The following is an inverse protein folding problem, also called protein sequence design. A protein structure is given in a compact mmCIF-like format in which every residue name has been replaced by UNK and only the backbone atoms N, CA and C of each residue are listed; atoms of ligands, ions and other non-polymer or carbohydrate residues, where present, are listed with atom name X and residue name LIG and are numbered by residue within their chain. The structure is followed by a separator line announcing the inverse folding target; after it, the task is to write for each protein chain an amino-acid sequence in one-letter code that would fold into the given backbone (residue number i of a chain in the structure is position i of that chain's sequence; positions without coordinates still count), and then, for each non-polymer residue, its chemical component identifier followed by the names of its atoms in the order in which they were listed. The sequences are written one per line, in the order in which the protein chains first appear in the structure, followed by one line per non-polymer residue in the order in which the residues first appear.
data_IF_417731784566
#
_entry.id   IF_417731784566
#
_cell.length_a   1.000
_cell.length_b   1.000
_cell.length_c   1.000
_cell.angle_alpha   90.00
_cell.angle_beta   90.00
_cell.angle_gamma   90.00
#
_symmetry.space_group_name_H-M   'P 1'
#
loop_
_entity.id
_entity.type
_entity.pdbx_description
1 polymer ?
#
# COMPACT_ATOMS: atom_id res chain seq x y z
N UNK A 1 -3.04 -6.28 -2.61
CA UNK A 1 -3.49 -4.75 -2.67
C UNK A 1 -3.07 -3.99 -4.14
N UNK A 2 -3.72 -3.65 -5.11
CA UNK A 2 -3.46 -2.77 -6.18
C UNK A 2 -4.16 -1.91 -6.51
N UNK A 3 -3.35 -0.54 -6.52
CA UNK A 3 -3.90 0.63 -6.83
C UNK A 3 -2.95 1.61 -7.90
N UNK A 4 -3.11 2.65 -8.35
CA UNK A 4 -2.58 3.52 -9.44
C UNK A 4 -2.19 4.81 -8.43
N UNK A 5 -1.35 5.16 -8.85
CA UNK A 5 -0.42 6.83 -7.74
C UNK A 5 -0.27 7.48 -8.94
N UNK A 6 -0.46 8.83 -8.86
CA UNK A 6 0.04 10.16 -10.15
C UNK A 6 2.01 10.07 -9.51
N UNK A 7 2.28 10.21 -10.65
CA UNK A 7 3.89 10.34 -10.75
C UNK A 7 4.46 11.44 -10.72
N UNK A 8 3.82 12.50 -10.65
CA UNK A 8 4.39 13.94 -10.87
C UNK A 8 3.71 14.81 -10.05
N UNK A 9 3.12 14.48 -8.52
CA UNK A 9 2.50 15.37 -7.70
C UNK A 9 3.10 15.62 -6.94
N UNK A 10 3.37 16.68 -6.06
CA UNK A 10 3.96 16.64 -4.36
C UNK A 10 2.78 16.68 -3.65
N UNK A 11 3.18 16.81 -2.20
CA UNK A 11 2.06 16.93 -1.31
C UNK A 11 0.92 15.51 -1.00
N UNK A 12 0.93 14.61 -1.92
CA UNK A 12 0.39 13.39 -1.84
C UNK A 12 0.92 12.52 -1.35
N UNK A 13 0.28 11.73 -0.45
CA UNK A 13 1.43 10.90 0.74
C UNK A 13 0.42 9.45 0.43
N UNK A 14 1.28 8.06 0.10
CA UNK A 14 0.33 6.79 -0.23
C UNK A 14 0.58 5.95 1.00
N UNK A 15 -0.19 5.53 2.31
CA UNK A 15 -0.05 4.75 2.95
C UNK A 15 -0.35 3.48 2.83
N UNK A 16 0.00 2.49 3.50
CA UNK A 16 -0.57 1.04 3.49
C UNK A 16 -0.48 0.59 4.85
N UNK A 17 -2.31 0.24 5.07
CA UNK A 17 -2.68 -0.11 6.10
C UNK A 17 -2.89 -1.43 6.10
N UNK A 18 -3.14 -2.09 7.37
CA UNK A 18 -3.49 -3.10 7.29
C UNK A 18 -4.38 -3.68 8.56
N UNK A 19 -5.13 -4.58 8.46
CA UNK A 19 -6.07 -4.73 9.60
C UNK A 19 -6.46 -6.29 9.79
N UNK A 20 -6.23 -6.46 10.96
CA UNK A 20 -6.84 -8.00 11.41
C UNK A 20 -8.87 -7.65 11.41
N UNK A 21 -9.36 -7.32 11.81
CA UNK A 21 -11.04 -6.48 11.97
C UNK A 21 -11.76 -5.22 11.49
N UNK A 22 -10.93 -5.04 10.64
CA UNK A 22 -11.88 -3.76 9.84
C UNK A 22 -11.48 -2.93 10.70
N UNK A 23 -11.66 -2.78 12.19
CA UNK A 23 -11.59 -1.47 13.50
C UNK A 23 -10.27 -0.81 13.85
N UNK A 24 -8.98 -1.95 13.77
CA UNK A 24 -7.94 -1.44 14.40
C UNK A 24 -6.96 -1.26 13.04
N UNK A 25 -6.86 -0.21 12.37
CA UNK A 25 -5.71 -0.28 11.47
C UNK A 25 -3.99 0.62 11.88
N UNK A 26 -3.28 -0.38 11.13
CA UNK A 26 -2.06 -0.44 11.56
C UNK A 26 -1.07 -0.28 9.98
N UNK A 27 -0.63 0.94 9.96
CA UNK A 27 0.50 1.43 8.93
C UNK A 27 1.44 0.09 8.78
N UNK A 28 1.79 -0.09 7.40
CA UNK A 28 2.52 -1.14 7.13
C UNK A 28 4.06 -0.34 6.63
N UNK A 29 5.25 -1.40 7.60
CA UNK A 29 6.38 -1.02 7.45
C UNK A 29 7.14 -1.63 5.59
N UNK A 30 7.85 -0.19 5.28
CA UNK A 30 8.11 -0.80 4.07
C UNK A 30 8.87 -2.30 4.25
N UNK A 31 9.91 -2.63 5.02
CA UNK A 31 10.41 -3.92 5.50
C UNK A 31 9.47 -4.92 5.63
N UNK A 32 8.21 -4.80 5.67
CA UNK A 32 7.50 -5.91 5.88
C UNK A 32 6.04 -5.95 4.49
N UNK A 33 6.71 -4.93 3.22
CA UNK A 33 5.90 -5.48 2.29
C UNK A 33 6.63 -5.58 0.94
N UNK A 34 6.12 -6.64 -0.10
CA UNK A 34 7.02 -6.66 -1.31
C UNK A 34 6.33 -5.91 -1.97
N UNK A 35 6.46 -4.14 -2.98
CA UNK A 35 5.88 -3.73 -3.46
C UNK A 35 7.10 -3.30 -4.98
N UNK A 36 5.87 -3.70 -6.16
CA UNK A 36 5.93 -4.12 -7.47
C UNK A 36 5.61 -2.76 -7.93
N UNK A 37 6.12 -1.83 -8.89
CA UNK A 37 5.99 -0.67 -10.08
C UNK A 37 5.73 -1.25 -11.19
N UNK A 38 4.93 -0.62 -11.90
CA UNK A 38 4.91 -0.25 -13.45
C UNK A 38 4.48 0.72 -14.12
N UNK A 39 5.00 1.36 -14.93
CA UNK A 39 4.50 2.59 -15.13
C UNK A 39 3.66 1.99 -16.50
N UNK A 40 2.23 2.80 -15.88
CA UNK A 40 1.05 3.14 -17.00
C UNK A 40 1.34 4.04 -18.35
N UNK A 41 1.50 5.01 -17.23
CA UNK A 41 1.88 6.56 -18.84
C UNK A 41 2.63 7.03 -17.61
N UNK A 42 2.67 8.49 -18.55
CA UNK A 42 3.59 9.64 -17.92
C UNK A 42 3.00 9.95 -16.63
N UNK A 43 2.09 9.99 -16.39
CA UNK A 43 1.32 10.50 -15.24
C UNK A 43 0.69 9.84 -14.03
N UNK A 44 0.31 8.25 -14.71
CA UNK A 44 0.46 7.16 -13.69
C UNK A 44 1.34 6.14 -13.69
N UNK A 45 1.62 5.53 -12.53
CA UNK A 45 1.94 4.08 -12.20
C UNK A 45 1.35 3.57 -11.05
N UNK A 46 1.16 2.18 -11.94
CA UNK A 46 0.29 0.93 -11.22
C UNK A 46 1.31 0.67 -9.87
N UNK A 47 0.67 0.80 -9.17
CA UNK A 47 1.20 -0.37 -7.68
C UNK A 47 0.83 -1.82 -7.29
N UNK A 48 1.32 -2.48 -7.21
CA UNK A 48 0.89 -3.46 -6.19
C UNK A 48 1.71 -4.21 -5.15
N UNK A 49 0.98 -4.26 -4.15
CA UNK A 49 1.99 -4.12 -2.87
C UNK A 49 1.34 -5.89 -1.88
N UNK A 50 1.95 -6.60 -1.64
CA UNK A 50 1.69 -7.57 -0.55
C UNK A 50 2.79 -7.86 0.40
N UNK A 51 2.41 -8.33 1.82
CA UNK A 51 3.03 -8.69 2.68
C UNK A 51 3.89 -9.88 2.50
N UNK A 52 4.95 -10.10 3.24
CA UNK A 52 6.25 -10.46 2.81
C UNK A 52 5.47 -12.59 3.49
N UNK A 53 6.13 -13.54 3.12
CA UNK A 53 5.02 -14.85 3.28
C UNK A 53 5.81 -15.01 4.47
N UNK A 54 6.79 -14.67 5.11
CA UNK A 54 7.07 -14.79 6.75
C UNK A 54 6.34 -13.99 7.65
N UNK A 55 5.12 -13.78 7.18
CA UNK A 55 4.03 -12.64 8.08
C UNK A 55 2.62 -13.58 8.10
N UNK A 56 2.88 -14.36 9.10
CA UNK A 56 1.22 -14.94 9.20
C UNK A 56 0.41 -14.75 8.50
N UNK A 57 -0.07 -15.76 7.75
CA UNK A 57 -1.55 -15.11 7.25
C UNK A 57 -2.65 -14.52 8.13
N UNK A 58 -2.32 -15.56 9.56
CA UNK A 58 -3.73 -15.17 10.61
C UNK A 58 -3.76 -13.91 11.18
N UNK A 59 -2.13 -13.26 11.15
CA UNK A 59 -2.46 -11.79 11.62
C UNK A 59 -2.74 -11.09 10.75
N UNK A 60 -2.54 -10.55 9.45
CA UNK A 60 -3.19 -9.80 8.20
C UNK A 60 -4.20 -10.51 7.48
N UNK A 61 -5.68 -9.26 7.22
CA UNK A 61 -6.91 -10.58 6.89
C UNK A 61 -7.08 -8.74 5.81
N UNK A 62 -6.94 -7.72 6.07
CA UNK A 62 -7.14 -6.45 5.34
C UNK A 62 -5.97 -5.94 5.13
N UNK A 63 -6.02 -5.05 4.06
CA UNK A 63 -5.13 -4.24 3.92
C UNK A 63 -6.11 -3.09 3.00
N UNK A 64 -5.61 -1.83 2.68
CA UNK A 64 -6.23 -0.63 2.08
C UNK A 64 -5.07 0.58 2.04
N UNK A 65 -5.34 1.17 1.01
CA UNK A 65 -4.66 2.30 0.55
C UNK A 65 -5.14 3.68 1.17
N UNK A 66 -4.59 4.21 1.89
CA UNK A 66 -4.87 5.85 2.84
C UNK A 66 -4.16 7.07 1.71
N UNK A 67 -4.74 8.16 1.34
CA UNK A 67 -4.74 9.19 0.82
C UNK A 67 -4.15 10.21 1.34
N UNK A 68 -2.94 10.68 1.82
CA UNK A 68 -2.70 12.01 2.59
C UNK A 68 -2.28 13.41 1.97
N UNK A 69 -3.13 14.21 2.07
CA UNK A 69 -2.67 15.24 1.22
C UNK A 69 -2.23 16.24 2.39
N UNK A 70 -1.08 17.06 1.85
CA UNK A 70 -0.25 17.57 2.67
C UNK A 70 -0.27 19.36 2.17
#
# INVERSE_FOLDING_TARGET
LEYQQRSNVTGVNYVIEYSQNLETWVQANNDDLVISERPINDNLIGISARMKENLSDSVLRFMRIRVLIE
#
